data_IF_605330288788
#
_entry.id   IF_605330288788
#
_cell.length_a   1.000
_cell.length_b   1.000
_cell.length_c   1.000
_cell.angle_alpha   90.00
_cell.angle_beta   90.00
_cell.angle_gamma   90.00
#
_symmetry.space_group_name_H-M   'P 1'
#
loop_
_entity.id
_entity.type
_entity.pdbx_description
1 polymer ?
#
# COMPACT_ATOMS: atom_id res chain seq x y z
N UNK A 1 -22.55 -23.40 -10.78
CA UNK A 1 -22.80 -22.51 -9.87
C UNK A 1 -22.53 -23.03 -8.53
N UNK A 2 -21.22 -23.08 -8.04
CA UNK A 2 -21.25 -23.32 -6.93
C UNK A 2 -22.53 -22.33 -5.66
N UNK A 3 -23.06 -23.64 -5.29
CA UNK A 3 -24.18 -22.90 -3.94
C UNK A 3 -23.69 -22.94 -2.30
N UNK A 4 -23.48 -22.33 -1.55
CA UNK A 4 -22.91 -22.37 -0.21
C UNK A 4 -24.08 -23.10 0.39
N UNK A 5 -23.50 -24.74 0.60
CA UNK A 5 -24.51 -25.41 0.79
C UNK A 5 -24.28 -26.14 2.04
N UNK A 6 -23.31 -24.82 3.09
CA UNK A 6 -22.95 -25.64 4.56
C UNK A 6 -23.72 -24.52 5.41
N UNK A 7 -24.09 -24.57 6.19
CA UNK A 7 -25.03 -23.89 7.83
C UNK A 7 -23.89 -22.86 7.94
N UNK A 8 -24.41 -21.62 7.91
CA UNK A 8 -23.50 -20.66 8.60
C UNK A 8 -23.31 -20.90 10.03
N UNK A 9 -23.19 -22.29 10.61
CA UNK A 9 -22.67 -22.52 12.18
C UNK A 9 -21.11 -23.29 11.77
N UNK A 10 -21.03 -23.46 10.68
CA UNK A 10 -19.45 -24.05 10.85
C UNK A 10 -18.52 -23.45 10.07
N UNK A 11 -18.66 -21.89 10.80
CA UNK A 11 -17.85 -20.69 9.79
C UNK A 11 -17.44 -20.31 11.51
N UNK A 12 -16.25 -20.50 11.79
CA UNK A 12 -16.18 -18.90 12.35
C UNK A 12 -15.10 -18.13 11.69
N UNK A 13 -15.48 -16.41 11.89
CA UNK A 13 -14.80 -15.61 10.99
C UNK A 13 -13.92 -15.13 11.34
N UNK A 14 -12.82 -16.58 10.54
CA UNK A 14 -11.22 -15.50 10.29
C UNK A 14 -11.65 -14.51 9.31
N UNK A 15 -11.91 -13.49 9.57
CA UNK A 15 -11.78 -12.03 8.80
C UNK A 15 -10.20 -12.02 8.77
N UNK A 16 -9.70 -12.00 6.92
CA UNK A 16 -8.13 -11.69 6.65
C UNK A 16 -8.79 -10.70 5.76
N UNK A 17 -8.67 -9.12 6.39
CA UNK A 17 -8.17 -8.41 5.91
C UNK A 17 -8.13 -7.87 4.39
N UNK A 18 -8.77 -7.11 3.50
CA UNK A 18 -8.03 -6.86 2.04
C UNK A 18 -7.61 -5.55 2.27
N UNK A 19 -6.37 -5.19 1.97
CA UNK A 19 -5.99 -4.40 1.87
C UNK A 19 -5.53 -3.64 0.21
N UNK A 20 -5.46 -2.23 0.36
CA UNK A 20 -4.97 -1.32 -0.71
C UNK A 20 -3.12 -1.56 -0.36
N UNK A 21 -2.57 -1.68 -0.23
CA UNK A 21 -0.78 -1.10 -0.65
C UNK A 21 -0.31 -0.26 -1.73
N UNK A 22 -0.15 0.95 -1.42
CA UNK A 22 0.17 2.15 -2.20
C UNK A 22 1.50 2.79 -1.60
N UNK A 23 2.46 3.02 -2.36
CA UNK A 23 3.35 3.73 -2.45
C UNK A 23 2.85 5.16 -1.67
N UNK A 24 3.08 5.41 -0.91
CA UNK A 24 2.94 6.85 0.33
C UNK A 24 2.73 7.87 -0.93
N UNK A 25 0.62 8.29 -0.68
CA UNK A 25 0.43 8.92 -1.55
C UNK A 25 -0.80 9.59 -0.28
N UNK A 26 -0.44 10.84 0.40
CA UNK A 26 -1.70 11.27 1.70
C UNK A 26 -2.75 11.50 1.30
N UNK A 27 -3.67 11.18 1.70
CA UNK A 27 -5.32 11.17 1.71
C UNK A 27 -6.25 11.94 1.39
N UNK A 28 -6.65 12.57 1.23
CA UNK A 28 -8.01 13.31 0.49
C UNK A 28 -9.10 13.15 1.57
N UNK A 29 -9.47 14.23 2.66
CA UNK A 29 -10.66 14.24 3.68
C UNK A 29 -11.54 14.88 2.98
N UNK A 30 -12.92 13.74 2.65
CA UNK A 30 -14.01 14.99 2.83
C UNK A 30 -14.61 15.55 3.53
N UNK A 31 -15.02 16.35 2.90
CA UNK A 31 -15.74 17.63 3.69
C UNK A 31 -17.22 17.23 3.52
N UNK A 32 -18.21 17.43 4.23
CA UNK A 32 -19.73 17.74 4.82
C UNK A 32 -19.59 18.82 4.39
N UNK A 33 -20.21 19.12 3.17
CA UNK A 33 -21.51 20.63 2.88
C UNK A 33 -22.69 20.39 3.95
N UNK A 34 -22.98 21.25 4.78
CA UNK A 34 -23.92 21.72 5.92
C UNK A 34 -24.42 23.13 6.01
N UNK A 35 -25.51 23.72 5.66
CA UNK A 35 -25.41 25.06 5.68
C UNK A 35 -26.21 25.20 6.93
N UNK A 36 -25.91 26.67 7.07
CA UNK A 36 -26.43 27.56 8.65
C UNK A 36 -26.07 28.81 8.84
N UNK A 37 -26.81 29.78 8.72
CA UNK A 37 -26.53 31.44 9.15
C UNK A 37 -26.16 31.32 10.40
N UNK A 38 -25.31 32.58 11.03
CA UNK A 38 -25.81 34.11 11.09
C UNK A 38 -24.56 34.84 11.42
N UNK A 39 -25.21 35.91 11.03
CA UNK A 39 -24.21 36.97 10.85
C UNK A 39 -24.29 37.38 12.39
N UNK A 40 -22.66 37.95 12.88
CA UNK A 40 -22.62 39.55 13.81
C UNK A 40 -21.54 39.51 13.98
N UNK A 41 -20.85 40.98 13.61
CA UNK A 41 -19.59 41.32 13.26
C UNK A 41 -18.58 41.67 14.48
N UNK A 42 -17.50 41.94 14.21
CA UNK A 42 -16.46 42.81 14.78
C UNK A 42 -15.53 43.44 14.11
N UNK A 43 -15.90 44.25 13.99
CA UNK A 43 -14.32 44.94 12.81
C UNK A 43 -12.80 45.17 13.32
N UNK A 44 -11.85 44.69 12.95
CA UNK A 44 -10.67 45.23 13.68
C UNK A 44 -9.78 44.26 12.53
N UNK A 45 -8.70 46.04 11.87
CA UNK A 45 -7.72 46.19 10.73
C UNK A 45 -6.98 44.33 11.12
N UNK A 46 -7.26 43.78 10.06
CA UNK A 46 -6.35 42.76 9.64
C UNK A 46 -5.30 43.24 8.40
N UNK A 47 -4.50 43.55 8.84
CA UNK A 47 -3.20 44.26 8.10
C UNK A 47 -2.14 43.68 8.68
N UNK A 48 -1.14 42.71 8.29
CA UNK A 48 0.08 42.29 8.06
C UNK A 48 1.27 41.99 9.39
N UNK A 49 0.26 40.15 9.53
CA UNK A 49 1.42 39.37 10.00
C UNK A 49 2.09 38.32 8.71
N UNK A 50 2.54 38.89 7.80
CA UNK A 50 3.21 38.13 6.96
C UNK A 50 4.70 37.69 7.43
N UNK A 51 4.56 36.44 8.48
CA UNK A 51 5.45 35.98 9.38
C UNK A 51 6.98 35.82 8.65
N UNK A 52 7.63 37.25 8.43
CA UNK A 52 9.00 36.61 7.51
C UNK A 52 9.78 35.31 7.23
N UNK A 53 9.62 34.35 7.05
CA UNK A 53 10.42 33.07 7.38
C UNK A 53 12.20 33.81 7.82
N UNK A 54 13.02 33.21 8.71
CA UNK A 54 14.27 33.60 8.94
C UNK A 54 15.36 33.05 8.00
N UNK A 55 14.82 32.13 7.27
CA UNK A 55 15.45 31.77 6.13
C UNK A 55 14.65 31.52 4.53
N UNK A 56 15.54 31.10 3.76
CA UNK A 56 15.44 30.68 2.91
C UNK A 56 15.12 29.10 2.29
N UNK A 57 13.76 28.57 2.49
CA UNK A 57 13.52 27.38 2.25
C UNK A 57 14.12 26.52 1.78
N UNK A 58 14.34 27.05 0.48
CA UNK A 58 15.53 26.28 -0.78
C UNK A 58 16.48 26.40 -0.69
N UNK A 59 17.31 27.13 0.78
CA UNK A 59 18.20 26.64 1.08
C UNK A 59 18.94 25.41 1.53
N UNK A 60 17.48 25.02 2.53
CA UNK A 60 17.62 23.65 2.93
C UNK A 60 17.82 22.19 2.59
N UNK A 61 17.27 22.15 0.54
CA UNK A 61 17.28 21.01 0.01
C UNK A 61 19.17 21.09 0.12
N UNK A 62 20.00 21.87 -0.24
CA UNK A 62 21.76 21.77 -0.09
C UNK A 62 22.21 20.87 0.74
N UNK A 63 21.75 21.25 1.87
CA UNK A 63 21.63 20.89 3.26
C UNK A 63 21.08 19.32 3.51
N UNK A 64 19.90 19.06 3.18
CA UNK A 64 19.48 17.13 2.72
C UNK A 64 21.04 17.12 2.22
N UNK A 65 20.97 17.42 0.70
CA UNK A 65 22.19 16.39 -0.38
C UNK A 65 23.06 16.60 -0.03
N UNK A 66 23.93 17.19 1.06
CA UNK A 66 25.39 17.67 1.41
C UNK A 66 24.75 16.18 2.88
N UNK A 67 23.88 16.29 3.81
CA UNK A 67 23.85 15.31 4.75
C UNK A 67 23.82 14.05 3.75
N UNK A 68 22.67 13.56 3.02
CA UNK A 68 22.53 12.58 2.52
C UNK A 68 23.63 11.85 1.71
N UNK A 69 24.64 12.73 0.97
CA UNK A 69 25.72 12.45 0.34
C UNK A 69 27.04 12.26 0.97
N UNK A 70 27.30 12.71 1.86
CA UNK A 70 28.51 13.19 2.81
C UNK A 70 29.69 13.93 1.83
N UNK A 71 29.13 14.53 1.00
CA UNK A 71 30.16 15.67 0.17
C UNK A 71 29.22 16.96 -0.56
N UNK A 72 29.76 17.74 -0.84
CA UNK A 72 29.66 18.64 -1.42
C UNK A 72 29.81 18.37 -2.67
N UNK A 73 30.50 17.96 -3.09
CA UNK A 73 30.75 17.38 -4.73
C UNK A 73 29.71 16.75 -4.86
N UNK A 74 29.61 15.52 -4.60
CA UNK A 74 28.54 14.44 -4.63
C UNK A 74 26.95 14.66 -4.39
N UNK A 75 26.87 15.88 -3.54
CA UNK A 75 25.58 16.93 -3.57
C UNK A 75 25.32 17.41 -4.64
N UNK A 76 26.40 18.11 -5.07
CA UNK A 76 26.27 19.17 -6.21
C UNK A 76 25.41 18.73 -7.76
N UNK A 77 26.45 16.99 -8.29
CA UNK A 77 25.81 15.90 -8.70
C UNK A 77 24.37 16.01 -9.27
N UNK A 78 24.15 15.66 -7.63
CA UNK A 78 22.59 14.67 -7.66
C UNK A 78 21.65 16.58 -7.68
N UNK A 79 22.22 17.66 -7.39
CA UNK A 79 21.62 18.37 -7.21
C UNK A 79 21.42 19.17 -8.87
N UNK A 80 22.36 18.82 -9.76
CA UNK A 80 22.85 19.66 -11.27
C UNK A 80 23.55 21.01 -10.97
N UNK A 81 24.16 21.02 -10.00
CA UNK A 81 24.65 22.31 -9.84
C UNK A 81 25.68 22.70 -9.74
N UNK A 82 26.69 23.86 -10.01
CA UNK A 82 28.06 23.91 -9.97
C UNK A 82 28.80 23.69 -8.09
N UNK A 83 29.06 22.50 -7.76
CA UNK A 83 29.90 22.26 -6.18
C UNK A 83 29.97 24.14 -5.68
N UNK A 84 30.53 25.12 -6.01
CA UNK A 84 30.82 26.48 -5.15
C UNK A 84 29.10 26.75 -4.97
N UNK A 85 28.47 26.37 -5.77
CA UNK A 85 26.89 26.94 -5.23
C UNK A 85 26.03 26.24 -4.11
N UNK A 86 26.83 25.08 -3.84
CA UNK A 86 26.31 24.31 -3.00
C UNK A 86 26.97 24.54 -1.34
N UNK A 87 28.28 24.87 -1.06
CA UNK A 87 29.04 25.44 -0.60
C UNK A 87 28.23 27.05 -0.28
N UNK A 88 28.26 27.74 -0.90
CA UNK A 88 27.47 29.33 -0.36
C UNK A 88 25.99 29.15 -0.22
N UNK A 89 25.26 28.39 -0.87
CA UNK A 89 23.76 28.16 -0.06
C UNK A 89 23.82 27.74 1.27
N UNK A 90 24.36 26.41 1.75
CA UNK A 90 24.64 26.06 2.94
C UNK A 90 25.35 26.87 3.91
N UNK A 91 26.80 27.80 3.66
CA UNK A 91 27.20 28.77 4.21
C UNK A 91 26.51 29.94 4.91
N UNK A 92 24.92 30.10 3.46
CA UNK A 92 24.23 31.19 3.86
C UNK A 92 23.12 30.55 4.72
N UNK A 93 22.45 29.47 4.83
CA UNK A 93 22.00 28.95 5.48
C UNK A 93 22.02 28.89 6.98
N UNK A 94 23.73 28.39 7.34
CA UNK A 94 24.37 28.31 8.57
C UNK A 94 24.09 29.58 9.55
N UNK A 95 24.32 30.51 8.68
CA UNK A 95 24.82 32.18 8.88
C UNK A 95 22.60 32.90 9.06
N UNK A 96 22.00 31.89 9.27
CA UNK A 96 20.37 32.95 9.03
C UNK A 96 19.85 32.04 10.11
N UNK A 97 20.52 30.13 10.13
CA UNK A 97 19.97 29.81 11.10
C UNK A 97 20.33 29.81 12.62
N UNK A 98 22.15 30.32 12.50
CA UNK A 98 22.58 30.85 13.53
C UNK A 98 23.48 30.15 14.35
N UNK A 99 24.20 29.08 13.57
CA UNK A 99 25.10 27.95 13.54
C UNK A 99 25.44 27.21 12.41
N UNK A 100 26.82 26.12 12.99
CA UNK A 100 27.22 25.38 11.48
C UNK A 100 26.00 24.35 11.64
N UNK A 101 25.65 23.71 10.86
CA UNK A 101 25.18 22.54 10.40
C UNK A 101 26.04 21.69 10.13
N UNK A 102 26.81 22.16 9.38
CA UNK A 102 27.59 20.70 9.39
C UNK A 102 29.49 20.91 9.18
N UNK A 103 30.09 20.21 9.37
CA UNK A 103 31.54 19.96 9.65
C UNK A 103 32.70 19.44 8.35
N UNK A 104 33.49 20.21 8.06
CA UNK A 104 34.26 19.42 6.89
C UNK A 104 35.67 18.73 7.93
N UNK A 105 35.58 17.54 7.75
CA UNK A 105 36.47 16.62 7.52
C UNK A 105 37.57 16.13 6.55
N UNK A 106 38.41 15.51 6.73
CA UNK A 106 38.91 15.13 5.51
C UNK A 106 38.55 14.09 4.45
N UNK A 107 37.52 13.22 5.03
CA UNK A 107 36.93 12.29 4.25
C UNK A 107 35.54 13.07 3.74
N UNK A 108 35.33 14.23 3.54
CA UNK A 108 33.87 14.68 3.49
C UNK A 108 33.00 15.44 4.93
N UNK A 109 31.94 15.47 4.57
CA UNK A 109 30.94 16.14 5.67
C UNK A 109 30.27 15.77 6.56
N UNK A 110 30.33 16.09 8.00
CA UNK A 110 29.16 15.79 8.76
C UNK A 110 28.31 16.61 9.38
N UNK A 111 27.28 16.34 9.91
CA UNK A 111 26.71 16.83 10.61
C UNK A 111 27.32 17.74 12.01
N UNK A 112 26.20 18.98 12.50
CA UNK A 112 26.79 19.10 13.83
C UNK A 112 25.32 18.40 14.78
N UNK A 113 26.22 18.21 15.85
CA UNK A 113 24.98 17.74 16.79
C UNK A 113 23.73 18.56 16.74
N UNK A 114 23.56 20.39 16.18
CA UNK A 114 22.63 20.83 15.62
C UNK A 114 21.93 20.22 14.57
N UNK A 115 22.62 20.30 13.59
CA UNK A 115 22.48 19.52 12.50
C UNK A 115 21.45 18.21 12.56
N UNK A 116 21.93 17.35 13.25
CA UNK A 116 21.16 16.14 13.28
C UNK A 116 19.86 16.14 13.84
N UNK A 117 19.66 17.26 15.08
CA UNK A 117 18.46 17.63 15.60
C UNK A 117 17.43 18.12 14.73
N UNK A 118 17.97 19.20 13.80
CA UNK A 118 17.69 19.65 12.46
C UNK A 118 16.76 18.79 11.48
N UNK A 119 17.39 17.98 11.29
CA UNK A 119 17.88 16.68 10.32
C UNK A 119 16.03 16.23 9.77
N UNK A 120 15.39 15.80 11.11
CA UNK A 120 14.52 15.09 11.13
C UNK A 120 12.77 16.33 10.75
N UNK A 121 13.13 17.59 10.82
CA UNK A 121 12.30 18.86 10.58
C UNK A 121 12.45 18.94 9.38
N UNK A 122 13.80 18.52 8.91
CA UNK A 122 14.09 19.26 7.48
C UNK A 122 13.75 18.08 6.22
N UNK A 123 13.80 17.27 6.59
CA UNK A 123 13.00 15.90 5.99
C UNK A 123 11.26 16.03 5.70
N UNK A 124 10.83 15.97 7.13
CA UNK A 124 9.29 16.75 6.88
C UNK A 124 8.94 17.62 6.55
N UNK A 125 9.98 18.46 6.13
CA UNK A 125 9.34 19.74 5.14
C UNK A 125 9.75 19.58 3.43
N UNK A 126 10.92 18.29 3.34
CA UNK A 126 10.97 18.08 1.92
C UNK A 126 9.85 17.22 1.48
N UNK A 127 9.19 16.50 2.06
CA UNK A 127 7.57 15.33 2.49
C UNK A 127 6.62 16.16 1.95
N UNK A 128 7.00 17.24 2.52
CA UNK A 128 5.71 17.87 2.55
C UNK A 128 5.04 18.73 1.20
N UNK A 129 6.42 19.21 0.46
CA UNK A 129 6.58 19.88 -0.48
C UNK A 129 6.68 18.81 -1.31
N UNK A 130 6.81 17.69 -1.45
CA UNK A 130 6.79 16.42 -2.38
C UNK A 130 4.78 16.25 -2.35
N UNK A 131 4.44 16.18 -1.19
CA UNK A 131 3.62 15.97 -1.51
C UNK A 131 2.40 17.42 -1.62
N UNK A 132 2.57 18.13 -1.86
CA UNK A 132 2.20 20.09 -2.45
C UNK A 132 2.23 19.66 -3.70
N UNK A 133 3.83 19.35 -4.25
CA UNK A 133 3.77 19.16 -6.16
C UNK A 133 2.96 17.80 -6.38
N UNK A 134 2.56 16.94 -6.00
CA UNK A 134 1.97 15.49 -6.19
C UNK A 134 0.56 16.00 -6.61
N UNK A 135 0.05 16.86 -5.40
CA UNK A 135 -1.12 17.78 -5.41
C UNK A 135 -1.64 18.49 -6.82
N UNK A 136 -0.39 19.38 -6.84
CA UNK A 136 -0.13 20.40 -7.95
C UNK A 136 -0.41 19.83 -8.98
N UNK A 137 0.23 18.38 -9.05
CA UNK A 137 0.18 17.33 -11.07
C UNK A 137 -1.07 16.94 -10.97
N UNK A 138 -1.80 16.32 -9.93
CA UNK A 138 -2.67 15.66 -9.74
C UNK A 138 -4.26 16.81 -9.61
N UNK A 139 -4.04 17.82 -9.33
CA UNK A 139 -4.96 19.48 -9.86
C UNK A 139 -4.61 19.85 -11.76
N UNK A 140 -3.32 19.39 -12.52
CA UNK A 140 -3.29 20.17 -13.38
C UNK A 140 -3.53 19.40 -14.79
N UNK A 141 -3.48 17.54 -14.67
CA UNK A 141 -3.67 16.85 -15.50
C UNK A 141 -4.85 16.12 -15.60
N UNK A 142 -5.55 15.91 -16.52
CA UNK A 142 -6.01 14.62 -17.14
C UNK A 142 -5.01 13.26 -16.54
N UNK A 143 -5.57 12.51 -15.72
CA UNK A 143 -4.76 11.47 -15.20
C UNK A 143 -4.91 10.49 -16.53
N UNK A 144 -3.57 10.45 -17.02
CA UNK A 144 -3.50 9.58 -18.25
C UNK A 144 -1.95 8.32 -18.17
N UNK A 145 -2.04 7.38 -18.67
CA UNK A 145 -0.77 6.47 -18.18
C UNK A 145 -1.58 5.15 -17.81
N UNK A 146 -0.73 4.12 -18.00
CA UNK A 146 -0.75 2.83 -17.12
C UNK A 146 -0.40 2.70 -16.12
N UNK A 147 -1.59 2.01 -15.00
CA UNK A 147 -1.53 2.02 -13.49
C UNK A 147 -1.28 0.13 -13.12
N UNK A 148 -0.20 -0.72 -12.99
CA UNK A 148 0.32 -1.65 -12.47
C UNK A 148 -0.34 -1.96 -11.33
N UNK A 149 -1.23 -2.72 -11.39
CA UNK A 149 -2.39 -3.45 -10.18
C UNK A 149 -1.87 -5.01 -9.58
N UNK A 150 -0.89 -5.03 -8.66
CA UNK A 150 -0.82 -6.30 -8.04
C UNK A 150 -1.68 -7.21 -7.66
N UNK A 151 -2.32 -8.26 -8.06
CA UNK A 151 -3.59 -8.81 -7.33
C UNK A 151 -3.51 -10.00 -7.63
N UNK A 152 -4.13 -10.69 -6.51
CA UNK A 152 -4.37 -12.29 -6.69
C UNK A 152 -5.26 -12.72 -7.62
N UNK A 153 -4.87 -13.88 -8.40
CA UNK A 153 -5.87 -14.50 -9.41
C UNK A 153 -7.22 -14.17 -9.10
N UNK A 154 -7.51 -14.90 -8.18
CA UNK A 154 -9.03 -14.89 -8.02
C UNK A 154 -9.44 -13.46 -8.31
N UNK A 155 -9.23 -12.47 -7.63
CA UNK A 155 -9.86 -11.00 -7.57
C UNK A 155 -9.93 -10.61 -8.89
N UNK A 156 -8.84 -10.98 -9.67
CA UNK A 156 -8.79 -10.29 -11.18
C UNK A 156 -9.85 -10.59 -11.81
N UNK A 157 -10.32 -12.36 -11.39
CA UNK A 157 -11.43 -12.99 -12.17
C UNK A 157 -12.91 -12.29 -11.59
N UNK A 158 -12.99 -11.42 -10.59
CA UNK A 158 -14.20 -10.64 -10.21
C UNK A 158 -13.98 -9.10 -10.69
N UNK A 159 -12.89 -8.74 -10.47
CA UNK A 159 -12.54 -7.24 -11.42
C UNK A 159 -13.27 -7.32 -13.06
N UNK A 160 -12.91 -7.93 -13.64
CA UNK A 160 -13.02 -8.38 -14.88
C UNK A 160 -14.29 -8.59 -15.15
N UNK A 161 -14.78 -9.58 -14.36
CA UNK A 161 -16.03 -10.30 -14.64
C UNK A 161 -16.94 -8.96 -14.24
N UNK A 162 -17.10 -7.96 -13.51
CA UNK A 162 -17.72 -7.04 -13.18
C UNK A 162 -17.77 -5.87 -14.09
N UNK A 163 -18.45 -4.30 -13.57
CA UNK A 163 -18.33 -3.80 -14.21
C UNK A 163 -17.56 -2.41 -13.97
N UNK A 164 -16.70 -2.45 -12.45
CA UNK A 164 -15.97 -1.93 -12.44
C UNK A 164 -14.85 -1.36 -13.24
N UNK A 165 -14.13 -2.32 -14.20
CA UNK A 165 -13.41 -1.62 -14.77
C UNK A 165 -13.79 -0.65 -16.13
N UNK A 166 -15.43 -1.08 -16.22
CA UNK A 166 -16.19 -0.24 -17.76
C UNK A 166 -16.12 1.21 -16.67
N UNK A 167 -16.56 1.42 -15.74
CA UNK A 167 -17.10 2.71 -14.72
C UNK A 167 -15.83 3.13 -14.47
N UNK A 168 -14.17 2.49 -14.49
CA UNK A 168 -13.43 3.24 -14.42
C UNK A 168 -12.50 3.80 -15.35
N UNK A 169 -12.86 3.02 -17.03
CA UNK A 169 -12.54 3.44 -17.97
C UNK A 169 -13.42 4.81 -18.07
N UNK A 170 -14.76 4.59 -17.86
CA UNK A 170 -16.04 5.85 -18.28
C UNK A 170 -15.67 7.33 -16.93
N UNK A 171 -14.97 7.44 -16.36
CA UNK A 171 -14.25 7.97 -15.33
C UNK A 171 -13.11 8.74 -15.95
N UNK A 172 -12.08 7.83 -16.18
CA UNK A 172 -11.18 7.97 -16.47
C UNK A 172 -10.44 7.64 -17.90
N UNK A 173 -11.19 7.92 -18.83
CA UNK A 173 -10.56 7.31 -20.45
C UNK A 173 -8.69 7.60 -20.77
N UNK A 174 -7.88 8.40 -20.66
CA UNK A 174 -6.71 7.98 -20.47
C UNK A 174 -5.90 6.97 -19.61
N UNK A 175 -6.42 6.49 -18.68
CA UNK A 175 -5.87 5.68 -17.66
C UNK A 175 -6.38 4.30 -18.46
N UNK A 176 -5.15 3.61 -18.60
CA UNK A 176 -5.08 2.27 -18.62
C UNK A 176 -4.70 1.25 -17.34
N UNK A 177 -5.35 -0.04 -17.03
CA UNK A 177 -5.04 -0.78 -16.05
C UNK A 177 -4.14 -2.14 -16.47
N UNK A 178 -2.88 -2.56 -15.60
CA UNK A 178 -2.34 -3.35 -16.50
C UNK A 178 -2.34 -4.45 -15.21
N UNK A 179 -2.78 -5.88 -15.46
CA UNK A 179 -2.49 -6.34 -13.89
C UNK A 179 -1.68 -7.44 -13.76
N UNK A 180 -0.87 -7.28 -12.58
CA UNK A 180 0.35 -8.17 -12.36
C UNK A 180 -0.35 -9.34 -11.14
N UNK A 181 -0.57 -10.24 -12.36
CA UNK A 181 -0.96 -11.72 -11.00
C UNK A 181 0.44 -12.57 -10.52
N UNK A 182 0.27 -12.14 -9.44
CA UNK A 182 1.35 -13.07 -8.41
C UNK A 182 1.03 -12.94 -7.22
N UNK A 183 1.35 -14.45 -6.87
CA UNK A 183 0.90 -14.70 -5.23
C UNK A 183 2.30 -14.28 -4.50
N UNK A 184 3.17 -13.87 -5.20
CA UNK A 184 4.09 -13.66 -4.21
C UNK A 184 3.96 -11.80 -3.75
N UNK A 185 4.76 -11.14 -2.65
CA UNK A 185 5.05 -9.69 -1.87
C UNK A 185 5.31 -9.09 -3.47
N UNK A 186 5.33 -8.21 -4.37
CA UNK A 186 5.85 -7.63 -5.55
C UNK A 186 6.35 -6.23 -4.55
N UNK A 187 7.87 -5.77 -5.02
CA UNK A 187 8.20 -4.66 -4.54
C UNK A 187 7.74 -3.52 -5.35
N UNK A 188 7.04 -2.87 -4.92
CA UNK A 188 6.53 -1.99 -5.01
C UNK A 188 7.53 -0.62 -5.33
N UNK A 189 8.13 -0.24 -4.29
CA UNK A 189 9.65 0.42 -4.50
C UNK A 189 10.54 0.40 -5.14
N UNK A 190 10.75 -0.65 -5.93
CA UNK A 190 10.93 -0.95 -7.30
C UNK A 190 10.25 -0.36 -8.78
N UNK A 191 9.36 -0.48 -8.44
CA UNK A 191 8.07 -0.21 -9.60
C UNK A 191 7.72 -1.32 -10.22
N UNK A 192 7.86 -2.52 -9.62
CA UNK A 192 7.05 -3.75 -10.35
C UNK A 192 5.73 -3.77 -10.09
N UNK A 193 5.02 -3.07 -9.27
CA UNK A 193 3.75 -2.50 -9.43
C UNK A 193 3.44 -0.97 -8.85
N UNK A 194 2.49 -0.33 -9.57
CA UNK A 194 1.94 0.90 -8.95
C UNK A 194 0.74 0.75 -7.40
N UNK A 195 0.49 -0.40 -7.47
CA UNK A 195 -0.46 -0.49 -6.41
C UNK A 195 -0.76 -2.11 -6.14
N UNK A 196 -1.51 -2.73 -4.92
CA UNK A 196 -1.22 -3.73 -4.42
C UNK A 196 -2.76 -4.75 -3.81
N UNK A 197 -3.67 -4.91 -4.50
CA UNK A 197 -4.47 -5.59 -3.35
C UNK A 197 -4.09 -6.98 -3.15
N UNK A 198 -4.28 -6.62 -1.36
CA UNK A 198 -3.44 -8.14 -1.31
C UNK A 198 -4.31 -8.78 0.31
N UNK A 199 -4.51 -9.85 0.91
CA UNK A 199 -5.14 -10.29 2.21
C UNK A 199 -3.56 -9.97 2.83
N UNK A 200 -4.17 -9.61 4.33
CA UNK A 200 -3.09 -8.79 5.04
C UNK A 200 -2.85 -7.69 5.57
N UNK A 201 -2.04 -7.64 6.28
CA UNK A 201 -1.42 -6.21 6.62
C UNK A 201 -0.09 -5.94 5.83
N UNK A 202 0.01 -4.60 5.20
CA UNK A 202 1.35 -4.91 4.53
C UNK A 202 2.32 -4.66 5.08
N UNK A 203 3.76 -5.67 4.92
CA UNK A 203 4.67 -6.29 5.77
C UNK A 203 5.97 -5.49 5.56
N UNK A 204 6.29 -4.22 4.80
CA UNK A 204 6.65 -3.27 4.69
C UNK A 204 6.09 -2.02 5.37
N UNK A 205 7.08 -1.16 6.04
CA UNK A 205 6.31 -0.06 7.26
C UNK A 205 6.35 0.93 6.16
N UNK A 206 7.38 0.86 4.64
CA UNK A 206 6.98 2.24 4.04
C UNK A 206 5.58 2.46 2.95
N UNK A 207 4.91 1.18 2.97
CA UNK A 207 3.72 0.99 2.07
C UNK A 207 2.51 1.51 3.11
N UNK A 208 2.32 2.34 2.61
CA UNK A 208 0.62 2.46 3.16
C UNK A 208 -0.86 1.72 2.72
N UNK A 209 -1.46 0.74 4.00
CA UNK A 209 -2.16 0.12 3.71
C UNK A 209 -3.98 0.34 3.67
N UNK A 210 -4.57 0.25 3.31
CA UNK A 210 -5.78 0.78 3.79
C UNK A 210 -6.82 -0.24 3.19
N UNK A 211 -7.53 -0.48 4.68
CA UNK A 211 -8.43 -1.93 4.25
C UNK A 211 -9.60 -1.26 3.76
N UNK A 212 -9.94 -2.54 2.68
CA UNK A 212 -11.35 -2.30 1.60
C UNK A 212 -12.48 -2.91 2.01
N UNK A 213 -12.10 -4.08 2.30
CA UNK A 213 -12.90 -5.03 2.95
C UNK A 213 -12.90 -6.73 3.38
N UNK A 214 -13.64 -7.16 3.98
CA UNK A 214 -13.57 -8.87 4.86
C UNK A 214 -13.17 -9.53 3.73
N UNK A 215 -12.06 -10.59 3.98
CA UNK A 215 -12.35 -11.68 3.01
C UNK A 215 -12.58 -12.65 4.18
N UNK A 216 -13.64 -13.33 3.77
CA UNK A 216 -14.32 -14.78 4.17
C UNK A 216 -14.14 -16.13 3.92
N UNK A 217 -13.79 -16.76 4.41
CA UNK A 217 -12.93 -18.14 4.17
C UNK A 217 -14.22 -19.29 4.68
N UNK A 218 -14.37 -20.28 4.31
CA UNK A 218 -15.17 -21.60 4.46
C UNK A 218 -15.05 -22.68 3.79
N UNK A 219 -14.92 -23.56 4.32
CA UNK A 219 -15.12 -25.18 3.74
C UNK A 219 -16.52 -25.36 2.24
N UNK A 220 -15.68 -25.72 1.29
CA UNK A 220 -16.29 -25.73 0.36
C UNK A 220 -16.09 -27.33 -0.41
N UNK A 221 -17.37 -27.57 -0.57
CA UNK A 221 -17.66 -29.12 -1.71
C UNK A 221 -18.31 -28.64 -2.73
N UNK A 222 -18.14 -29.56 -3.89
CA UNK A 222 -19.32 -30.06 -5.10
C UNK A 222 -19.87 -30.63 -4.56
N UNK A 223 -21.30 -30.54 -5.38
CA UNK A 223 -22.54 -30.94 -5.28
C UNK A 223 -22.35 -32.57 -5.26
N UNK A 224 -21.21 -32.93 -6.22
CA UNK A 224 -21.31 -34.72 -6.93
C UNK A 224 -20.58 -34.71 -5.80
N UNK A 225 -19.39 -34.41 -4.76
CA UNK A 225 -18.89 -34.93 -4.05
C UNK A 225 -19.69 -34.97 -3.16
N UNK A 226 -20.60 -33.89 -2.27
CA UNK A 226 -21.42 -34.14 -1.51
C UNK A 226 -22.67 -35.35 -1.29
N UNK A 227 -23.09 -35.47 -2.65
CA UNK A 227 -23.78 -36.22 -2.63
C UNK A 227 -23.36 -37.69 -2.70
N UNK A 228 -22.08 -38.44 -3.15
CA UNK A 228 -21.36 -39.64 -2.90
C UNK A 228 -20.48 -39.78 -1.26
N UNK A 229 -20.34 -39.04 -0.54
CA UNK A 229 -19.71 -39.03 0.52
C UNK A 229 -20.55 -37.76 1.56
N UNK A 230 -21.48 -37.64 1.23
CA UNK A 230 -21.98 -36.62 2.24
C UNK A 230 -21.05 -35.14 3.06
N UNK A 231 -22.48 -34.09 3.35
CA UNK A 231 -21.59 -33.37 3.87
C UNK A 231 -21.49 -33.12 4.93
N UNK A 232 -20.05 -32.90 5.63
CA UNK A 232 -19.61 -32.63 6.85
C UNK A 232 -20.71 -31.21 7.77
N UNK A 233 -21.16 -32.15 9.11
CA UNK A 233 -22.23 -31.57 9.80
C UNK A 233 -21.48 -30.89 10.99
N UNK A 234 -20.43 -31.23 11.04
CA UNK A 234 -19.94 -30.36 12.58
C UNK A 234 -18.35 -30.16 11.54
N UNK A 235 -17.63 -29.31 12.45
CA UNK A 235 -15.93 -28.90 11.97
C UNK A 235 -15.15 -30.28 12.02
N UNK A 236 -15.22 -31.32 13.47
CA UNK A 236 -14.94 -32.68 13.14
C UNK A 236 -14.95 -33.51 12.30
N UNK A 237 -15.84 -33.26 11.50
CA UNK A 237 -16.26 -34.46 10.23
C UNK A 237 -15.47 -33.46 9.52
N UNK A 238 -15.03 -33.01 9.06
CA UNK A 238 -13.90 -32.20 7.84
C UNK A 238 -12.76 -33.29 7.75
N UNK A 239 -12.14 -33.75 8.73
CA UNK A 239 -10.90 -34.71 8.73
C UNK A 239 -11.47 -36.33 8.04
N UNK A 240 -12.34 -36.06 7.59
CA UNK A 240 -13.26 -37.18 7.44
C UNK A 240 -13.23 -37.39 6.20
N UNK A 241 -13.13 -36.35 5.25
CA UNK A 241 -13.03 -35.98 3.84
C UNK A 241 -12.12 -36.15 3.26
N UNK A 242 -11.93 -35.97 1.88
CA UNK A 242 -10.98 -36.11 1.08
C UNK A 242 -10.62 -34.32 0.79
N UNK A 243 -9.08 -34.03 1.31
CA UNK A 243 -9.04 -32.67 1.26
C UNK A 243 -7.87 -32.53 -0.13
N UNK A 244 -8.86 -31.09 -0.73
CA UNK A 244 -7.85 -30.45 -1.46
C UNK A 244 -6.90 -29.33 -0.63
N UNK A 245 -5.72 -28.86 -0.54
CA UNK A 245 -5.16 -28.58 -0.05
C UNK A 245 -4.08 -27.47 -0.81
N UNK A 246 -4.35 -26.56 -0.33
CA UNK A 246 -2.81 -25.19 -0.43
C UNK A 246 -1.38 -25.52 -0.78
N UNK A 247 -0.77 -25.14 -1.71
CA UNK A 247 0.88 -25.26 -1.47
C UNK A 247 1.61 -24.35 -1.85
N UNK A 248 2.81 -24.42 -1.66
CA UNK A 248 3.58 -23.08 -2.26
C UNK A 248 3.45 -21.85 -0.80
N UNK A 249 3.43 -20.51 -1.39
CA UNK A 249 3.35 -19.69 -0.36
C UNK A 249 1.61 -19.84 0.22
N UNK A 250 0.90 -20.50 -0.36
CA UNK A 250 -0.60 -20.39 0.06
C UNK A 250 -0.39 -21.38 1.76
N UNK A 251 0.53 -22.49 1.78
CA UNK A 251 0.07 -23.01 3.00
C UNK A 251 0.33 -22.24 4.19
N UNK A 252 1.10 -21.21 3.81
CA UNK A 252 1.06 -20.03 5.07
C UNK A 252 0.06 -19.18 5.48
N UNK A 253 -1.05 -19.22 4.18
CA UNK A 253 -2.32 -18.32 4.54
C UNK A 253 -3.08 -19.32 5.71
N UNK A 254 -4.01 -17.82 6.62
CA UNK A 254 -4.75 -18.33 7.48
C UNK A 254 -5.52 -19.52 7.60
N UNK A 255 -6.23 -19.40 6.49
CA UNK A 255 -7.33 -20.86 6.09
C UNK A 255 -6.87 -21.67 5.70
N UNK A 256 -5.71 -22.22 5.19
CA UNK A 256 -4.43 -23.05 5.16
C UNK A 256 -4.27 -23.97 6.90
N UNK A 257 -3.60 -22.84 7.31
CA UNK A 257 -3.10 -23.07 8.87
C UNK A 257 -4.58 -23.54 9.28
N UNK A 258 -5.25 -23.09 9.45
CA UNK A 258 -6.91 -23.58 9.73
C UNK A 258 -7.03 -24.66 9.55
N UNK A 259 -7.13 -25.16 8.09
CA UNK A 259 -8.16 -25.87 7.66
C UNK A 259 -6.86 -27.28 8.31
N UNK A 260 -5.30 -27.02 8.09
CA UNK A 260 -4.55 -28.08 8.91
C UNK A 260 -4.90 -28.45 10.18
N UNK A 261 -4.98 -27.40 10.85
CA UNK A 261 -5.18 -27.66 12.42
C UNK A 261 -6.77 -28.29 12.90
N UNK A 262 -7.63 -28.14 11.77
CA UNK A 262 -8.89 -29.13 12.40
C UNK A 262 -9.46 -30.12 11.62
N UNK A 263 -8.54 -30.78 10.54
CA UNK A 263 -7.97 -31.65 9.83
C UNK A 263 -6.77 -32.29 9.86
N UNK A 264 -6.16 -32.81 11.29
CA UNK A 264 -4.78 -33.09 11.39
C UNK A 264 -4.95 -34.39 10.76
N UNK A 265 -4.47 -35.07 9.67
CA UNK A 265 -3.72 -36.14 9.39
C UNK A 265 -5.07 -36.19 8.11
N UNK A 266 -5.80 -35.76 7.92
CA UNK A 266 -7.09 -36.38 6.97
C UNK A 266 -6.25 -36.48 5.41
N UNK A 267 -6.95 -37.08 4.68
CA UNK A 267 -6.31 -37.40 3.28
C UNK A 267 -6.25 -36.54 2.19
N UNK A 268 -5.47 -36.08 1.87
CA UNK A 268 -4.47 -35.41 0.86
C UNK A 268 -4.80 -35.99 -0.65
N UNK A 269 -6.38 -35.46 -1.09
CA UNK A 269 -6.24 -35.80 -2.87
C UNK A 269 -5.92 -34.95 -3.80
N UNK A 270 -5.21 -33.70 -3.26
CA UNK A 270 -4.88 -32.55 -4.19
C UNK A 270 -3.97 -31.41 -3.54
N UNK A 271 -2.92 -31.02 -3.95
CA UNK A 271 -2.61 -29.68 -3.75
C UNK A 271 -3.03 -28.81 -4.80
N UNK A 272 -2.93 -27.40 -4.46
CA UNK A 272 -2.31 -26.51 -5.71
C UNK A 272 -1.68 -25.46 -5.18
N UNK A 273 -1.01 -24.33 -6.08
CA UNK A 273 -0.62 -23.28 -5.39
C UNK A 273 -1.06 -21.96 -5.77
N UNK A 274 -2.53 -22.56 -5.89
CA UNK A 274 -3.11 -21.17 -6.64
C UNK A 274 -4.40 -21.53 -6.07
N UNK A 275 -5.33 -20.35 -5.74
CA UNK A 275 -6.62 -20.41 -4.95
C UNK A 275 -7.63 -21.06 -6.23
N UNK A 276 -7.58 -20.66 -7.48
CA UNK A 276 -8.27 -21.20 -8.77
C UNK A 276 -8.16 -22.35 -8.76
N UNK A 277 -6.77 -22.86 -8.60
CA UNK A 277 -6.63 -24.34 -8.95
C UNK A 277 -7.16 -25.27 -7.98
N UNK A 278 -7.51 -24.82 -6.59
CA UNK A 278 -8.11 -25.71 -5.63
C UNK A 278 -9.61 -25.56 -5.74
N UNK A 279 -10.15 -24.13 -6.43
CA UNK A 279 -11.37 -24.19 -6.77
C UNK A 279 -11.80 -25.37 -8.06
N UNK A 280 -11.04 -25.55 -9.17
CA UNK A 280 -11.49 -26.20 -9.75
C UNK A 280 -11.50 -27.93 -9.56
N UNK A 281 -10.37 -28.16 -8.26
CA UNK A 281 -10.39 -29.48 -7.91
C UNK A 281 -11.35 -29.96 -7.15
N UNK A 282 -11.87 -28.93 -6.36
CA UNK A 282 -13.27 -29.19 -5.48
C UNK A 282 -14.14 -29.37 -6.63
N UNK A 283 -14.39 -28.24 -7.41
CA UNK A 283 -15.53 -28.54 -9.12
C UNK A 283 -15.47 -29.80 -9.29
N UNK A 284 -14.11 -30.60 -9.62
CA UNK A 284 -14.14 -31.46 -10.17
C UNK A 284 -14.45 -32.69 -9.34
N UNK A 285 -14.56 -32.10 -7.81
CA UNK A 285 -15.21 -33.25 -7.01
C UNK A 285 -14.24 -34.37 -6.33
N UNK A 286 -12.93 -34.35 -6.02
CA UNK A 286 -12.01 -34.97 -6.04
C UNK A 286 -11.91 -34.57 -4.26
N UNK A 287 -12.67 -33.76 -3.88
CA UNK A 287 -12.67 -33.56 -2.28
C UNK A 287 -13.30 -31.81 -1.91
N UNK A 288 -12.93 -31.70 -0.73
CA UNK A 288 -13.82 -29.96 0.04
C UNK A 288 -12.27 -29.43 0.29
N UNK A 289 -12.33 -28.50 0.36
CA UNK A 289 -11.02 -27.24 0.48
C UNK A 289 -12.03 -25.84 1.45
#
# INVERSE_FOLDING_TARGET
>A
MVTPTVRPEIAEPTSAVLCIAVLHFTRLSLIPVLCGRQQQGCGASMQGCITSAMFDWSDLRYFLAVARHGSTLAASRALGVNQSTVHRRIAELERRIGGPLMLRYPAGYRLTEFGEALLPAVEAIETSVMALERRIVAYRSDLAGTIRLAVPEPLVSRIVGSTLLDMFHARYPALRIEFVMSDRYLDLSKGEADIALRSGEPADETLIGRKIADSIWAVYGSRSYVQQHGAPQRIEDVGRHAIVGFDGMLINHRAAKWLAAIAPGANIAARNNSVLGVLHAVKSGIGIA
#
